data_IF_157113161038
#
_entry.id   IF_157113161038
#
_cell.length_a   1.000
_cell.length_b   1.000
_cell.length_c   1.000
_cell.angle_alpha   90.00
_cell.angle_beta   90.00
_cell.angle_gamma   90.00
#
_symmetry.space_group_name_H-M   'P 1'
#
loop_
_entity.id
_entity.type
_entity.pdbx_description
1 polymer ?
#
# COMPACT_ATOMS: atom_id res chain seq x y z
N UNK A 1 2.68 26.15 3.59
CA UNK A 1 4.03 25.98 2.29
C UNK A 1 3.59 25.55 1.24
N UNK A 2 3.81 26.73 0.37
CA UNK A 2 3.32 26.21 -1.27
C UNK A 2 3.87 24.98 -1.90
N UNK A 3 3.73 24.14 -1.96
CA UNK A 3 3.92 22.59 -2.55
C UNK A 3 5.29 22.60 -3.74
N UNK A 4 4.66 23.64 -4.46
CA UNK A 4 5.54 24.64 -5.71
C UNK A 4 7.11 24.66 -5.01
N UNK A 5 7.15 24.99 -4.34
CA UNK A 5 8.66 25.97 -3.48
C UNK A 5 9.14 24.50 -2.39
N UNK A 6 8.49 23.39 -2.51
CA UNK A 6 9.13 22.34 -1.13
C UNK A 6 10.08 21.73 -1.68
N UNK A 7 11.41 21.72 -0.88
CA UNK A 7 12.70 20.97 -1.20
C UNK A 7 12.64 20.06 0.39
N UNK A 8 12.59 18.95 -0.18
CA UNK A 8 12.65 17.75 0.38
C UNK A 8 13.79 18.48 1.78
N UNK A 9 14.92 18.97 1.88
CA UNK A 9 16.14 18.57 2.84
C UNK A 9 17.48 19.74 2.23
N UNK A 10 18.43 19.59 3.00
CA UNK A 10 19.40 19.86 2.43
C UNK A 10 20.79 19.15 3.06
N UNK A 11 21.86 19.37 2.07
CA UNK A 11 23.20 18.34 2.75
C UNK A 11 23.64 19.54 3.32
N UNK A 12 23.95 19.08 4.51
CA UNK A 12 24.36 19.93 5.72
C UNK A 12 25.95 19.32 6.25
N UNK A 13 26.93 20.34 6.24
CA UNK A 13 28.17 19.77 6.73
C UNK A 13 28.53 19.35 8.11
N UNK A 14 28.59 18.35 8.84
CA UNK A 14 28.40 17.95 10.42
C UNK A 14 30.05 17.25 10.42
N UNK A 15 30.55 17.54 11.84
CA UNK A 15 31.84 17.73 11.67
C UNK A 15 32.95 17.07 10.26
N UNK A 16 32.79 15.91 10.57
CA UNK A 16 33.61 14.82 9.46
C UNK A 16 32.64 14.11 8.55
N UNK A 17 31.39 14.38 8.11
CA UNK A 17 30.57 13.79 6.97
C UNK A 17 29.49 15.43 6.72
N UNK A 18 29.14 14.79 5.73
CA UNK A 18 28.04 15.34 4.90
C UNK A 18 26.71 14.10 5.32
N UNK A 19 25.72 14.91 5.78
CA UNK A 19 24.35 14.57 6.32
C UNK A 19 22.94 15.54 5.48
N UNK A 20 21.79 14.36 4.90
CA UNK A 20 21.05 15.03 4.77
C UNK A 20 19.90 15.67 5.99
N UNK A 21 19.92 16.62 5.91
CA UNK A 21 18.76 17.27 6.61
C UNK A 21 17.55 17.68 6.21
N UNK A 22 16.64 17.03 6.62
CA UNK A 22 14.99 17.15 5.99
C UNK A 22 14.56 18.07 6.17
N UNK A 23 13.66 18.77 5.41
CA UNK A 23 12.98 19.87 5.84
C UNK A 23 11.89 19.28 6.82
N UNK A 24 11.15 20.44 7.51
CA UNK A 24 9.85 19.84 8.46
C UNK A 24 8.71 20.00 7.25
N UNK A 25 8.41 18.60 7.49
CA UNK A 25 6.60 18.08 6.49
C UNK A 25 5.77 18.53 7.42
N UNK A 26 5.72 19.14 9.01
CA UNK A 26 4.49 19.04 9.70
C UNK A 26 4.01 20.99 9.65
N UNK A 27 3.52 20.98 8.54
CA UNK A 27 3.01 22.52 8.17
C UNK A 27 1.98 22.24 7.49
N UNK A 28 0.83 23.73 7.44
CA UNK A 28 0.12 23.44 6.46
C UNK A 28 0.35 23.53 4.43
N UNK A 29 0.27 22.89 3.98
CA UNK A 29 0.04 22.99 2.59
C UNK A 29 -0.53 23.58 1.89
N UNK A 30 -0.08 24.67 0.77
CA UNK A 30 -1.01 25.65 -0.44
C UNK A 30 -0.39 24.56 -1.17
N UNK A 31 -1.18 24.20 -1.97
CA UNK A 31 -1.33 23.78 -3.70
C UNK A 31 -1.90 24.97 -4.28
N UNK A 32 -0.59 25.68 -4.74
CA UNK A 32 -0.40 25.99 -5.74
C UNK A 32 -0.88 26.04 -7.25
N UNK A 33 -0.31 24.95 -7.78
CA UNK A 33 -0.77 24.28 -9.14
C UNK A 33 -1.74 24.37 -9.61
N UNK A 34 -2.45 25.05 -10.72
CA UNK A 34 -3.60 25.17 -11.10
C UNK A 34 -3.98 23.83 -12.29
N UNK A 35 -3.16 23.40 -12.55
CA UNK A 35 -3.00 22.36 -13.43
C UNK A 35 -3.17 20.96 -12.06
N UNK A 36 -2.83 20.50 -11.16
CA UNK A 36 -2.39 19.94 -9.82
C UNK A 36 -4.07 20.08 -9.38
N UNK A 37 -4.40 21.35 -8.99
CA UNK A 37 -6.13 21.43 -8.57
C UNK A 37 -6.94 21.15 -9.46
N UNK A 38 -6.91 20.96 -11.24
CA UNK A 38 -7.25 20.40 -12.20
C UNK A 38 -7.60 18.91 -11.92
N UNK A 39 -6.35 18.35 -11.96
CA UNK A 39 -6.25 16.99 -11.70
C UNK A 39 -7.35 15.97 -10.29
N UNK A 40 -7.08 17.37 -9.46
CA UNK A 40 -7.90 16.99 -7.77
C UNK A 40 -9.25 16.91 -8.16
N UNK A 41 -9.51 18.34 -9.00
CA UNK A 41 -11.54 18.13 -9.12
C UNK A 41 -11.82 17.38 -10.16
N UNK A 42 -10.88 16.38 -11.01
CA UNK A 42 -11.24 15.42 -11.84
C UNK A 42 -11.44 14.04 -10.94
N UNK A 43 -10.36 13.84 -10.36
CA UNK A 43 -10.58 12.95 -9.46
C UNK A 43 -11.84 12.49 -8.23
N UNK A 44 -11.68 13.66 -8.21
CA UNK A 44 -12.91 13.91 -6.69
C UNK A 44 -14.30 13.51 -7.19
N UNK A 45 -14.46 14.06 -8.66
CA UNK A 45 -15.42 13.81 -9.63
C UNK A 45 -15.88 12.36 -9.66
N UNK A 46 -14.92 11.53 -10.07
CA UNK A 46 -14.78 10.17 -10.09
C UNK A 46 -14.88 9.52 -9.25
N UNK A 47 -14.46 9.80 -7.99
CA UNK A 47 -14.75 9.37 -6.81
C UNK A 47 -15.88 9.29 -6.32
N UNK A 48 -16.40 10.39 -6.70
CA UNK A 48 -18.02 10.34 -6.47
C UNK A 48 -19.00 9.77 -7.33
N UNK A 49 -18.97 9.59 -8.36
CA UNK A 49 -19.54 8.69 -9.26
C UNK A 49 -19.23 7.27 -8.52
N UNK A 50 -17.90 7.00 -8.04
CA UNK A 50 -17.78 5.49 -7.86
C UNK A 50 -18.54 5.37 -6.69
N UNK A 51 -18.76 6.19 -5.57
CA UNK A 51 -19.49 6.07 -4.84
C UNK A 51 -20.79 6.48 -4.87
N UNK A 52 -21.97 7.12 -5.45
CA UNK A 52 -22.90 6.90 -6.65
C UNK A 52 -23.00 5.42 -6.54
N UNK A 53 -22.53 4.70 -7.67
CA UNK A 53 -22.72 3.45 -8.22
C UNK A 53 -22.59 2.47 -7.15
N UNK A 54 -21.64 2.30 -5.75
CA UNK A 54 -21.48 1.26 -4.56
C UNK A 54 -22.75 1.44 -3.96
N UNK A 55 -23.91 2.49 -3.90
CA UNK A 55 -25.08 1.85 -3.66
C UNK A 55 -26.40 1.28 -4.04
N UNK A 56 -25.80 0.75 -5.34
CA UNK A 56 -26.60 0.64 -6.69
C UNK A 56 -26.18 -1.35 -6.78
N UNK A 57 -25.05 -1.22 -6.06
CA UNK A 57 -24.61 -2.72 -5.57
C UNK A 57 -25.20 -3.21 -4.90
N UNK A 58 -25.77 -4.84 -4.56
CA UNK A 58 -26.32 -5.83 -4.03
C UNK A 58 -26.05 -5.85 -3.01
N UNK A 59 -23.90 -6.33 -2.96
CA UNK A 59 -23.08 -7.00 -2.46
C UNK A 59 -21.76 -5.89 -2.27
N UNK A 60 -21.75 -5.17 -1.74
CA UNK A 60 -20.27 -4.47 -2.37
C UNK A 60 -18.97 -4.85 -1.51
N UNK A 61 -19.29 -5.87 -0.25
CA UNK A 61 -18.32 -6.75 0.23
C UNK A 61 -17.81 -7.26 -0.92
N UNK A 62 -18.52 -8.21 -1.29
CA UNK A 62 -17.51 -8.94 -2.54
C UNK A 62 -17.21 -8.11 -3.62
N UNK A 63 -17.47 -6.80 -4.42
CA UNK A 63 -16.69 -6.26 -4.91
C UNK A 63 -15.28 -5.96 -4.77
N UNK A 64 -15.60 -5.65 -3.37
CA UNK A 64 -14.57 -4.84 -2.12
C UNK A 64 -13.18 -6.30 -2.12
N UNK A 65 -13.91 -7.25 -1.65
CA UNK A 65 -13.18 -8.56 -1.93
C UNK A 65 -12.22 -8.42 -3.22
N UNK A 66 -12.87 -8.60 -4.52
CA UNK A 66 -12.08 -9.20 -5.61
C UNK A 66 -11.04 -7.82 -6.31
N UNK A 67 -11.53 -6.43 -5.99
CA UNK A 67 -10.67 -5.24 -5.89
C UNK A 67 -9.45 -5.41 -4.75
N UNK A 68 -9.62 -5.92 -4.06
CA UNK A 68 -8.08 -6.14 -3.08
C UNK A 68 -7.68 -7.22 -3.14
N UNK A 69 -7.99 -8.27 -3.69
CA UNK A 69 -7.85 -9.61 -4.50
C UNK A 69 -6.68 -9.08 -5.38
N UNK A 70 -7.22 -8.29 -6.42
CA UNK A 70 -6.55 -7.43 -7.87
C UNK A 70 -5.42 -7.06 -7.49
N UNK A 71 -6.00 -5.77 -6.21
CA UNK A 71 -4.41 -4.92 -6.33
C UNK A 71 -3.50 -5.78 -5.23
N UNK A 72 -3.57 -6.72 -4.26
CA UNK A 72 -2.61 -7.80 -3.59
C UNK A 72 -2.14 -7.82 -4.56
N UNK A 73 -2.55 -9.09 -5.61
CA UNK A 73 -1.85 -9.89 -6.72
C UNK A 73 -1.11 -8.88 -7.60
N UNK A 74 -1.49 -7.56 -7.60
CA UNK A 74 -0.73 -6.53 -8.63
C UNK A 74 0.45 -6.25 -7.87
N UNK A 75 0.51 -5.68 -6.77
CA UNK A 75 1.20 -5.13 -6.06
C UNK A 75 2.46 -6.00 -5.61
N UNK A 76 2.01 -7.67 -5.07
CA UNK A 76 3.04 -8.71 -4.48
C UNK A 76 3.74 -8.76 -6.04
N UNK A 77 3.08 -8.58 -7.18
CA UNK A 77 3.78 -9.02 -8.82
C UNK A 77 4.91 -8.03 -8.51
N UNK A 78 4.77 -6.55 -8.50
CA UNK A 78 5.83 -5.85 -8.53
C UNK A 78 7.08 -6.26 -7.91
N UNK A 79 7.20 -7.21 -6.50
CA UNK A 79 7.76 -7.34 -5.53
C UNK A 79 8.24 -9.25 -5.67
N UNK A 80 7.87 -9.30 -7.06
CA UNK A 80 8.05 -10.43 -7.35
C UNK A 80 7.46 -11.92 -7.59
N UNK A 81 6.14 -11.52 -6.72
CA UNK A 81 5.33 -12.72 -6.28
C UNK A 81 4.67 -12.99 -7.49
N UNK A 82 4.43 -14.94 -8.07
CA UNK A 82 3.89 -14.66 -9.06
C UNK A 82 2.15 -15.34 -8.75
N UNK A 83 1.59 -15.47 -7.85
CA UNK A 83 0.13 -15.26 -8.04
C UNK A 83 -0.88 -14.98 -8.74
N UNK A 84 -1.63 -15.82 -9.36
CA UNK A 84 -2.48 -14.88 -10.19
C UNK A 84 -3.77 -14.58 -9.36
N UNK A 85 -4.91 -14.08 -9.88
CA UNK A 85 -6.21 -13.53 -9.25
C UNK A 85 -6.99 -14.87 -9.03
N UNK A 86 -6.84 -15.48 -9.99
CA UNK A 86 -7.51 -17.08 -10.25
C UNK A 86 -7.52 -17.80 -8.56
N UNK A 87 -5.93 -17.93 -8.46
CA UNK A 87 -5.29 -18.34 -7.94
C UNK A 87 -5.81 -18.16 -6.43
N UNK A 88 -5.45 -16.58 -6.19
CA UNK A 88 -5.93 -16.09 -4.87
C UNK A 88 -7.14 -16.31 -4.16
N UNK A 89 -7.95 -16.50 -5.14
CA UNK A 89 -9.17 -16.88 -4.85
C UNK A 89 -9.66 -18.17 -4.11
N UNK A 90 -8.93 -19.16 -4.82
CA UNK A 90 -9.21 -20.71 -4.48
C UNK A 90 -8.72 -21.02 -2.81
N UNK A 91 -9.14 -22.03 -2.44
CA UNK A 91 -8.79 -22.50 -1.07
C UNK A 91 -7.25 -22.91 -1.23
N UNK A 92 -6.10 -22.84 0.37
CA UNK A 92 -5.22 -23.18 0.17
C UNK A 92 -4.24 -24.69 -0.07
N UNK A 93 -5.52 -25.59 0.09
CA UNK A 93 -5.62 -26.92 -0.11
C UNK A 93 -5.34 -27.11 -1.77
N UNK A 94 -6.35 -26.48 -2.42
CA UNK A 94 -5.85 -26.20 -3.72
C UNK A 94 -4.79 -25.64 -5.09
N UNK A 95 -4.05 -24.99 -3.83
CA UNK A 95 -3.01 -24.43 -4.56
C UNK A 95 -1.95 -25.33 -4.40
N UNK A 96 -1.30 -25.47 -5.54
CA UNK A 96 0.08 -26.38 -5.36
C UNK A 96 1.20 -25.93 -4.54
N UNK A 97 1.48 -26.56 -3.96
CA UNK A 97 2.40 -26.26 -2.78
C UNK A 97 3.85 -25.53 -2.86
N UNK A 98 4.25 -25.38 -4.11
CA UNK A 98 5.41 -24.51 -4.58
C UNK A 98 4.79 -22.98 -4.68
N UNK A 99 3.68 -22.94 -5.11
CA UNK A 99 2.84 -21.84 -4.83
C UNK A 99 2.28 -20.99 -3.55
N UNK A 100 2.36 -21.92 -2.52
CA UNK A 100 1.94 -21.36 -1.18
C UNK A 100 2.20 -20.47 -0.67
N UNK A 101 3.41 -20.12 -0.09
CA UNK A 101 3.95 -18.91 -0.13
C UNK A 101 3.99 -17.61 -0.43
N UNK A 102 3.54 -17.79 -1.85
CA UNK A 102 3.51 -16.83 -2.59
C UNK A 102 1.71 -16.25 -2.55
N UNK A 103 1.09 -17.42 -2.04
CA UNK A 103 -0.66 -17.49 -2.07
C UNK A 103 -0.98 -16.73 -0.91
N UNK A 104 -0.38 -17.03 0.06
CA UNK A 104 0.13 -16.94 1.49
C UNK A 104 0.25 -14.92 1.74
N UNK A 105 1.34 -14.68 1.01
CA UNK A 105 1.73 -13.21 0.99
C UNK A 105 0.40 -12.39 0.72
N UNK A 106 -0.54 -13.20 -0.68
CA UNK A 106 -1.46 -12.40 -1.03
C UNK A 106 -2.39 -12.25 0.06
N UNK A 107 -2.72 -13.69 0.37
CA UNK A 107 -3.79 -14.09 1.68
C UNK A 107 -3.15 -12.69 2.92
N UNK A 108 -2.28 -12.65 3.04
CA UNK A 108 -2.13 -11.99 4.38
C UNK A 108 -2.42 -10.37 3.83
N UNK A 109 -1.85 -9.88 2.98
CA UNK A 109 -1.98 -8.86 2.43
C UNK A 109 -3.70 -8.29 2.16
N UNK A 110 -4.47 -9.11 2.23
CA UNK A 110 -5.90 -8.78 2.56
C UNK A 110 -6.55 -9.01 3.30
N UNK A 111 -5.84 -9.90 4.61
CA UNK A 111 -6.07 -10.11 5.57
C UNK A 111 -5.40 -8.30 6.24
N UNK A 112 -4.83 -8.37 6.13
CA UNK A 112 -4.07 -7.08 6.63
C UNK A 112 -4.82 -5.61 6.29
N UNK A 113 -5.46 -5.45 4.98
CA UNK A 113 -6.38 -4.34 4.85
C UNK A 113 -8.05 -4.61 5.62
N UNK A 114 -8.34 -5.79 5.87
CA UNK A 114 -9.46 -5.78 6.18
C UNK A 114 -9.10 -5.49 7.88
N UNK A 115 -7.58 -6.08 8.67
CA UNK A 115 -7.91 -5.54 10.03
C UNK A 115 -7.80 -3.69 9.96
N UNK A 116 -7.16 -3.35 9.40
CA UNK A 116 -6.88 -1.71 9.18
C UNK A 116 -8.07 -1.01 9.16
N UNK A 117 -8.68 -1.46 8.39
CA UNK A 117 -9.87 -0.71 7.74
C UNK A 117 -10.92 -1.10 9.36
N UNK A 118 -11.18 -2.17 9.65
CA UNK A 118 -11.93 -2.68 11.09
C UNK A 118 -11.29 -1.56 12.29
N UNK A 119 -10.09 -1.56 12.49
CA UNK A 119 -9.44 -0.58 13.56
C UNK A 119 -9.41 0.54 13.33
N UNK A 120 -9.53 0.58 12.04
CA UNK A 120 -9.98 2.57 11.76
C UNK A 120 -11.38 3.05 12.43
N UNK A 121 -12.03 2.38 12.56
CA UNK A 121 -13.82 2.65 13.37
C UNK A 121 -13.53 2.54 14.87
N UNK A 122 -12.20 2.40 15.22
CA UNK A 122 -11.82 2.79 16.87
C UNK A 122 -10.98 3.36 16.98
N UNK A 123 -9.91 3.62 16.25
CA UNK A 123 -8.77 4.71 16.44
C UNK A 123 -8.11 5.32 15.22
N UNK A 124 -7.57 6.43 15.30
CA UNK A 124 -7.38 7.10 14.09
C UNK A 124 -6.12 6.74 13.61
N UNK A 125 -5.44 6.85 12.18
CA UNK A 125 -4.78 6.37 11.51
C UNK A 125 -3.16 7.18 12.12
N UNK A 126 -2.34 6.09 12.80
CA UNK A 126 -1.72 6.07 13.83
C UNK A 126 -0.39 5.44 13.08
N UNK A 127 1.02 5.33 13.90
CA UNK A 127 1.75 4.53 13.84
C UNK A 127 2.00 2.98 14.51
N UNK A 128 1.15 3.58 15.28
CA UNK A 128 -0.07 1.70 15.85
C UNK A 128 -0.70 1.32 15.06
N UNK A 129 -1.58 1.81 14.66
CA UNK A 129 -2.43 1.16 13.68
C UNK A 129 -1.82 0.14 12.42
N UNK A 130 -0.44 1.52 11.47
CA UNK A 130 0.49 0.86 10.85
C UNK A 130 1.15 -0.62 10.85
N UNK A 131 1.76 -0.47 12.58
CA UNK A 131 2.73 -1.37 13.06
C UNK A 131 2.18 -3.00 13.23
N UNK A 132 0.93 -2.57 13.26
CA UNK A 132 -0.19 -3.57 13.71
C UNK A 132 -0.23 -4.19 12.45
N UNK A 133 -1.13 -3.49 11.46
CA UNK A 133 -1.49 -4.04 10.23
C UNK A 133 -0.51 -4.67 9.14
N UNK A 134 1.24 -3.97 9.53
CA UNK A 134 2.44 -4.72 8.71
C UNK A 134 2.89 -6.30 9.56
N UNK A 135 2.21 -6.05 11.08
CA UNK A 135 2.79 -7.76 11.69
C UNK A 135 1.61 -8.50 10.86
N UNK A 136 0.50 -8.11 10.60
CA UNK A 136 -0.41 -9.12 9.62
C UNK A 136 -0.38 -9.11 8.74
N UNK A 137 0.73 -8.24 7.60
CA UNK A 137 1.31 -8.89 6.27
C UNK A 137 2.32 -9.35 6.22
N UNK A 138 3.00 -9.47 7.16
CA UNK A 138 4.06 -10.08 7.68
C UNK A 138 4.30 -11.72 8.14
N UNK A 139 3.05 -12.18 8.38
CA UNK A 139 2.70 -13.25 9.56
C UNK A 139 3.33 -14.49 8.47
N UNK A 140 4.34 -15.38 8.77
CA UNK A 140 4.86 -16.44 8.38
C UNK A 140 4.95 -16.68 6.85
N UNK A 141 5.84 -15.36 6.57
CA UNK A 141 6.60 -15.07 5.34
C UNK A 141 8.08 -14.75 6.16
N UNK A 142 8.98 -15.60 5.74
CA UNK A 142 10.25 -15.61 6.28
C UNK A 142 11.13 -14.51 5.19
N UNK A 143 11.74 -13.45 5.41
CA UNK A 143 12.32 -12.51 4.54
C UNK A 143 13.43 -13.97 4.47
N UNK A 144 13.54 -14.18 3.39
CA UNK A 144 14.76 -15.27 3.16
C UNK A 144 15.83 -13.74 2.70
N UNK A 145 16.92 -13.46 3.28
CA UNK A 145 17.78 -12.34 2.55
C UNK A 145 17.97 -13.02 1.48
N UNK A 146 17.50 -12.43 -0.04
CA UNK A 146 18.28 -12.60 -0.90
C UNK A 146 19.78 -12.65 -1.42
N UNK A 147 20.44 -13.88 -0.76
CA UNK A 147 22.24 -13.61 -0.55
C UNK A 147 23.06 -12.80 -1.54
N UNK A 148 23.37 -11.56 -1.36
CA UNK A 148 23.91 -10.78 -2.02
C UNK A 148 24.82 -11.50 -3.09
N UNK A 149 25.37 -12.43 -2.94
CA UNK A 149 25.93 -13.44 -3.86
C UNK A 149 25.54 -13.74 -4.75
N UNK A 150 24.12 -13.45 -5.28
CA UNK A 150 23.57 -13.62 -6.46
C UNK A 150 23.02 -12.88 -7.26
N UNK A 151 24.04 -11.79 -6.54
CA UNK A 151 23.89 -10.63 -8.24
C UNK A 151 25.18 -10.05 -8.79
N UNK A 152 26.41 -11.08 -8.01
CA UNK A 152 28.00 -11.07 -8.57
C UNK A 152 27.37 -12.10 -9.67
N UNK A 153 27.33 -12.13 -10.87
CA UNK A 153 27.72 -12.90 -12.07
C UNK A 153 27.70 -12.01 -13.28
#
# INVERSE_FOLDING_TARGET
MKISNYQAGRFEQHYQHKSFTPEKISHPWEVDDPNLLMLLDDANRLLGELNAFSKLVPDVDYIIRMYITREATTSSRIEGTQTSMEEALVCEQDVVPENRDDWREVQNYIKAIHYAIKRLTHFPLSSRLLRDTHQVLLRGVACTPTPISAIAN
#
